data_IF_295811970695
#
_entry.id   IF_295811970695
#
_cell.length_a   1.000
_cell.length_b   1.000
_cell.length_c   1.000
_cell.angle_alpha   90.00
_cell.angle_beta   90.00
_cell.angle_gamma   90.00
#
_symmetry.space_group_name_H-M   'P 1'
#
loop_
_entity.id
_entity.type
_entity.pdbx_description
1 polymer ?
#
# COMPACT_ATOMS: atom_id res chain seq x y z
N UNK A 1 17.32 24.79 12.55
CA UNK A 1 16.94 25.06 11.50
C UNK A 1 15.25 23.88 11.20
N UNK A 2 14.51 24.49 11.23
CA UNK A 2 13.13 23.86 10.53
C UNK A 2 12.95 23.58 9.25
N UNK A 3 13.69 22.60 8.77
CA UNK A 3 13.76 22.10 7.26
C UNK A 3 12.19 21.19 7.69
N UNK A 4 11.25 21.70 7.30
CA UNK A 4 9.50 20.74 7.28
C UNK A 4 10.11 20.99 5.56
N UNK A 5 10.87 20.03 4.70
CA UNK A 5 10.92 19.10 3.72
C UNK A 5 9.61 18.62 3.22
N UNK A 6 8.59 19.23 2.36
CA UNK A 6 7.43 18.04 1.68
C UNK A 6 7.61 17.53 1.51
N UNK A 7 8.71 16.79 0.74
CA UNK A 7 9.31 15.35 0.96
C UNK A 7 9.26 14.59 1.81
N UNK A 8 9.73 15.28 3.23
CA UNK A 8 10.01 14.25 4.95
C UNK A 8 7.92 14.31 4.88
N UNK A 9 7.00 15.12 4.71
CA UNK A 9 6.10 14.54 4.50
C UNK A 9 4.90 13.76 4.16
N UNK A 10 5.59 13.60 2.96
CA UNK A 10 5.16 12.69 2.11
C UNK A 10 5.81 11.28 2.12
N UNK A 11 7.09 11.34 2.82
CA UNK A 11 7.27 9.72 3.26
C UNK A 11 6.33 9.37 4.64
N UNK A 12 5.96 10.10 5.31
CA UNK A 12 5.36 9.72 6.61
C UNK A 12 3.73 9.65 6.08
N UNK A 13 3.27 9.55 5.40
CA UNK A 13 1.57 9.85 4.94
C UNK A 13 1.63 8.04 5.01
N UNK A 14 0.13 7.85 5.99
CA UNK A 14 -0.11 6.02 5.86
C UNK A 14 -0.83 6.09 4.60
N UNK A 15 -1.27 5.07 4.46
CA UNK A 15 -2.63 4.45 3.33
C UNK A 15 -3.58 4.38 3.74
N UNK A 16 -4.73 4.75 3.53
CA UNK A 16 -6.26 4.82 3.70
C UNK A 16 -6.95 3.79 2.62
N UNK A 17 -7.87 3.47 3.19
CA UNK A 17 -8.75 2.53 2.80
C UNK A 17 -8.89 2.96 0.89
N UNK A 18 -9.14 4.31 0.41
CA UNK A 18 -9.44 4.77 -0.58
C UNK A 18 -8.55 4.46 -1.46
N UNK A 19 -6.90 4.43 -0.82
CA UNK A 19 -5.25 4.30 -1.40
C UNK A 19 -5.87 2.42 -2.26
N UNK A 20 -6.32 1.35 -1.11
CA UNK A 20 -6.60 0.52 -1.53
C UNK A 20 -7.57 0.51 -2.21
N UNK A 21 -8.54 0.92 -2.32
CA UNK A 21 -9.93 1.10 -3.41
C UNK A 21 -9.09 1.11 -5.00
N UNK A 22 -8.49 2.60 -4.80
CA UNK A 22 -7.53 3.25 -6.28
C UNK A 22 -7.07 2.12 -6.90
N UNK A 23 -5.82 1.17 -5.65
CA UNK A 23 -4.88 0.15 -6.47
C UNK A 23 -5.30 -1.45 -6.38
N UNK A 24 -6.67 -1.63 -5.61
CA UNK A 24 -7.61 -2.59 -6.47
C UNK A 24 -8.46 -2.21 -7.94
N UNK A 25 -8.55 -1.16 -8.27
CA UNK A 25 -9.35 -0.48 -9.14
C UNK A 25 -8.34 -0.19 -10.38
N UNK A 26 -7.01 -0.77 -10.39
CA UNK A 26 -6.15 -0.69 -11.70
C UNK A 26 -6.17 -1.75 -12.14
N UNK A 27 -5.75 -2.83 -11.53
CA UNK A 27 -6.10 -4.53 -12.81
C UNK A 27 -6.72 -5.45 -12.02
N UNK A 28 -6.79 -6.67 -12.22
CA UNK A 28 -7.11 -7.76 -11.73
C UNK A 28 -5.97 -8.35 -11.05
N UNK A 29 -5.98 -8.02 -9.56
CA UNK A 29 -4.71 -8.82 -8.67
C UNK A 29 -5.17 -10.15 -8.43
N UNK A 30 -4.09 -11.20 -8.54
CA UNK A 30 -4.03 -12.35 -8.13
C UNK A 30 -3.76 -12.66 -6.70
N UNK A 31 -3.43 -11.94 -6.30
CA UNK A 31 -2.58 -11.80 -4.93
C UNK A 31 -1.50 -11.02 -4.21
N UNK A 32 -1.37 -11.40 -3.14
CA UNK A 32 -0.35 -10.24 -2.72
C UNK A 32 1.27 -9.97 -3.24
N UNK A 33 1.88 -10.99 -3.80
CA UNK A 33 3.00 -10.88 -4.36
C UNK A 33 2.62 -10.08 -5.99
N UNK A 34 1.51 -9.99 -6.10
CA UNK A 34 1.35 -9.55 -7.76
C UNK A 34 1.09 -8.09 -7.12
N UNK A 35 0.65 -7.50 -6.41
CA UNK A 35 0.56 -6.69 -5.78
C UNK A 35 1.67 -5.68 -5.20
N UNK A 36 2.93 -6.27 -4.69
CA UNK A 36 3.70 -5.84 -4.00
C UNK A 36 5.06 -5.81 -5.39
N UNK A 37 5.23 -7.19 -6.06
CA UNK A 37 5.35 -6.27 -7.32
C UNK A 37 5.45 -5.01 -7.83
N UNK A 38 3.88 -4.80 -8.22
CA UNK A 38 3.65 -3.70 -9.04
C UNK A 38 3.93 -2.27 -8.41
N UNK A 39 3.85 -2.40 -6.97
CA UNK A 39 4.18 -1.33 -5.95
C UNK A 39 5.62 -0.99 -6.14
N UNK A 40 6.60 -2.04 -5.93
CA UNK A 40 8.25 -1.77 -5.99
C UNK A 40 8.54 -1.62 -7.67
N UNK A 41 7.25 -1.43 -8.46
CA UNK A 41 8.23 -0.92 -9.39
C UNK A 41 7.46 0.25 -10.26
N UNK A 42 6.29 -0.04 -9.95
CA UNK A 42 5.00 1.28 -10.70
C UNK A 42 4.31 2.06 -9.51
N UNK A 43 4.56 2.06 -8.05
CA UNK A 43 4.00 2.77 -7.23
C UNK A 43 4.28 3.84 -6.90
N UNK A 44 5.75 4.22 -6.86
CA UNK A 44 6.27 5.72 -7.37
C UNK A 44 6.03 6.46 -8.52
N UNK A 45 5.77 5.65 -9.31
CA UNK A 45 5.20 6.70 -10.69
C UNK A 45 3.62 6.86 -10.68
N UNK A 46 3.47 6.47 -10.01
CA UNK A 46 1.64 6.56 -9.69
C UNK A 46 1.72 7.47 -8.72
N UNK A 47 1.43 9.23 -9.58
CA UNK A 47 0.81 10.45 -8.68
C UNK A 47 -0.11 10.14 -7.95
N UNK A 48 -0.54 9.37 -8.02
CA UNK A 48 -2.16 9.50 -7.15
C UNK A 48 -1.61 8.62 -5.74
N UNK A 49 -0.03 7.87 -5.80
CA UNK A 49 0.28 7.21 -4.19
C UNK A 49 1.72 8.07 -4.09
N UNK A 50 1.27 8.54 -2.61
CA UNK A 50 3.03 8.92 -1.93
C UNK A 50 4.12 8.09 -1.50
N UNK A 51 4.99 8.01 -1.72
CA UNK A 51 6.44 7.59 -1.73
C UNK A 51 5.76 6.74 -0.09
N UNK A 52 5.42 7.62 0.87
CA UNK A 52 4.95 7.02 2.42
C UNK A 52 3.81 5.47 2.10
N UNK A 53 2.99 6.00 1.24
CA UNK A 53 1.93 5.22 1.25
C UNK A 53 2.55 4.21 0.24
N UNK A 54 3.29 4.32 -0.70
CA UNK A 54 3.52 3.05 -1.49
C UNK A 54 4.24 1.91 -0.49
N UNK A 55 5.43 2.65 0.24
CA UNK A 55 6.35 2.00 1.11
C UNK A 55 5.22 0.90 2.06
N UNK A 56 4.71 1.89 2.69
CA UNK A 56 3.45 1.14 3.67
C UNK A 56 2.71 0.07 3.29
N UNK A 57 2.14 0.54 2.05
CA UNK A 57 1.24 -0.56 1.58
C UNK A 57 2.50 -2.30 1.66
N UNK A 58 3.69 -1.86 0.59
CA UNK A 58 4.36 -2.94 0.24
C UNK A 58 4.78 -3.70 1.44
N UNK A 59 5.42 -3.15 2.93
CA UNK A 59 5.00 -3.48 4.08
C UNK A 59 4.30 -4.49 4.60
N UNK A 60 3.26 -3.51 4.57
CA UNK A 60 2.08 -4.32 5.06
C UNK A 60 1.52 -5.65 4.49
N UNK A 61 1.52 -5.91 2.58
CA UNK A 61 1.35 -6.35 2.25
C UNK A 61 1.95 -7.63 1.75
N UNK A 62 3.43 -7.67 2.33
CA UNK A 62 4.19 -8.34 2.17
C UNK A 62 4.52 -9.14 3.85
N UNK A 63 3.76 -8.44 5.17
CA UNK A 63 3.79 -9.38 6.42
C UNK A 63 2.30 -9.78 6.59
N UNK A 64 1.19 -9.65 5.58
CA UNK A 64 0.12 -10.41 5.00
C UNK A 64 0.09 -11.58 4.72
N UNK A 65 0.88 -11.19 3.87
CA UNK A 65 1.66 -12.60 3.26
C UNK A 65 2.06 -13.74 3.94
N UNK A 66 3.14 -13.49 4.75
CA UNK A 66 4.24 -14.08 5.43
C UNK A 66 3.32 -14.29 6.77
N UNK A 67 2.00 -14.03 7.08
CA UNK A 67 1.59 -14.36 7.91
C UNK A 67 0.45 -15.47 7.53
N UNK A 68 -0.21 -15.87 6.00
CA UNK A 68 -0.40 -16.53 5.38
C UNK A 68 -2.08 -16.21 5.14
N UNK A 69 -2.34 -14.86 5.32
CA UNK A 69 -3.39 -14.44 5.11
C UNK A 69 -4.18 -14.05 4.38
N UNK A 70 -5.57 -15.00 3.90
CA UNK A 70 -6.11 -14.50 2.41
C UNK A 70 -6.14 -13.43 1.92
N UNK A 71 -6.07 -13.49 0.34
CA UNK A 71 -6.23 -12.44 -0.16
C UNK A 71 -7.65 -11.71 -0.54
N UNK A 72 -8.32 -11.06 -0.07
CA UNK A 72 -9.48 -10.51 -0.41
C UNK A 72 -9.52 -9.43 -1.02
N UNK A 73 -10.53 -9.37 -2.09
CA UNK A 73 -10.97 -8.37 -3.56
C UNK A 73 -11.31 -7.28 -2.80
N UNK A 74 -12.14 -7.34 -1.55
CA UNK A 74 -12.88 -6.32 -1.46
C UNK A 74 -11.63 -5.18 -0.04
N UNK A 75 -11.56 -4.12 -0.76
CA UNK A 75 -10.79 -3.12 -0.29
C UNK A 75 -11.03 -2.77 1.37
N UNK A 76 -12.11 -2.44 1.89
CA UNK A 76 -12.30 -2.38 3.27
C UNK A 76 -11.92 -3.65 3.95
N UNK A 77 -12.74 -4.97 3.91
CA UNK A 77 -11.69 -5.80 4.74
C UNK A 77 -10.36 -6.49 4.21
N UNK A 78 -9.99 -6.14 3.14
CA UNK A 78 -8.21 -6.17 2.90
C UNK A 78 -7.57 -4.84 3.53
N UNK A 79 -7.92 -3.81 3.44
CA UNK A 79 -7.37 -2.63 4.31
C UNK A 79 -7.24 -3.07 5.36
N UNK A 80 -8.18 -3.51 6.71
CA UNK A 80 -8.41 -3.61 7.48
C UNK A 80 -7.59 -5.07 8.01
N UNK A 81 -7.30 -6.52 7.52
CA UNK A 81 -6.63 -6.92 7.36
C UNK A 81 -4.93 -6.57 7.32
N UNK A 82 -4.82 -6.13 6.54
CA UNK A 82 -3.43 -5.63 6.69
C UNK A 82 -3.07 -4.30 7.46
N UNK A 83 -3.74 -3.64 8.13
CA UNK A 83 -3.53 -2.98 9.08
C UNK A 83 -3.55 -3.58 10.48
N UNK A 84 -4.77 -4.64 11.25
CA UNK A 84 -4.84 -6.02 12.13
C UNK A 84 -3.19 -6.50 11.69
N UNK A 85 -2.78 -6.52 10.82
CA UNK A 85 -1.93 -7.74 10.53
C UNK A 85 -0.23 -6.68 11.14
N UNK A 86 -0.09 -5.96 11.25
CA UNK A 86 1.14 -4.71 11.75
C UNK A 86 1.33 -4.85 13.46
#
# INVERSE_FOLDING_TARGET
MKIHDPSSQAMQKDYDVTDIERLMGKREWKGYDEVIKWLKKEGDEDRRFTPGEVQHMIDDFSRARDKGIDFVRDPEQLCKKLKSSR
#
